data_IF_200754679065
#
_entry.id   IF_200754679065
#
_cell.length_a   1.000
_cell.length_b   1.000
_cell.length_c   1.000
_cell.angle_alpha   90.00
_cell.angle_beta   90.00
_cell.angle_gamma   90.00
#
_symmetry.space_group_name_H-M   'P 1'
#
loop_
_entity.id
_entity.type
_entity.pdbx_description
1 polymer ?
#
# COMPACT_ATOMS: atom_id res chain seq x y z
N UNK A 1 10.26 -2.66 -3.49
CA UNK A 1 9.56 -3.43 -3.62
C UNK A 1 7.87 -2.70 -3.38
N UNK A 2 7.12 -3.57 -4.31
CA UNK A 2 5.59 -2.30 -4.88
C UNK A 2 4.60 -3.79 -5.49
N UNK A 3 3.48 -3.13 -4.86
CA UNK A 3 2.20 -3.65 -4.98
C UNK A 3 0.97 -3.37 -4.89
N UNK A 4 0.12 -3.87 -5.87
CA UNK A 4 -0.71 -3.20 -6.34
C UNK A 4 -2.83 -3.66 -5.61
N UNK A 5 -3.29 -2.67 -5.01
CA UNK A 5 -4.63 -3.16 -5.36
C UNK A 5 -5.59 -2.60 -5.47
N UNK A 6 -6.46 -2.85 -6.67
CA UNK A 6 -8.02 -2.61 -6.96
C UNK A 6 -9.10 -2.19 -5.70
N UNK A 7 -9.14 -0.71 -5.75
CA UNK A 7 -9.83 -0.60 -4.65
C UNK A 7 -11.02 0.43 -5.71
N UNK A 8 -12.50 -0.16 -5.27
CA UNK A 8 -13.40 0.54 -5.47
C UNK A 8 -13.61 1.84 -4.89
N UNK A 9 -13.44 3.12 -5.33
CA UNK A 9 -13.93 4.09 -4.62
C UNK A 9 -15.46 5.08 -5.16
N UNK A 10 -16.30 5.78 -3.90
CA UNK A 10 -17.54 6.10 -4.32
C UNK A 10 -17.17 8.01 -4.26
N UNK A 11 -17.39 8.19 -5.67
CA UNK A 11 -17.07 9.95 -5.80
C UNK A 11 -18.74 10.25 -5.64
N UNK A 12 -18.48 11.53 -4.98
CA UNK A 12 -19.80 12.41 -4.84
C UNK A 12 -20.11 13.39 -6.30
N UNK A 13 -20.65 13.20 -6.96
CA UNK A 13 -20.88 14.46 -7.60
C UNK A 13 -21.41 15.54 -7.48
N UNK A 14 -20.82 16.66 -7.62
CA UNK A 14 -21.10 17.92 -7.50
C UNK A 14 -21.45 18.94 -8.47
N UNK A 15 -23.04 19.53 -8.05
CA UNK A 15 -23.16 21.12 -9.51
C UNK A 15 -22.35 21.82 -8.84
N UNK A 16 -21.83 22.68 -10.53
CA UNK A 16 -21.27 24.25 -10.15
C UNK A 16 -22.03 24.76 -8.76
N UNK A 17 -23.12 24.31 -8.14
CA UNK A 17 -23.47 25.03 -7.04
C UNK A 17 -23.03 24.78 -6.18
N UNK A 18 -22.47 23.39 -5.91
CA UNK A 18 -21.74 22.79 -5.13
C UNK A 18 -22.65 21.86 -4.06
N UNK A 19 -23.77 21.96 -5.19
CA UNK A 19 -24.74 20.81 -4.36
C UNK A 19 -24.36 19.45 -4.58
N UNK A 20 -24.22 18.70 -3.99
CA UNK A 20 -24.23 16.92 -4.12
C UNK A 20 -25.81 16.22 -5.48
N UNK A 21 -25.45 15.78 -6.00
CA UNK A 21 -26.36 15.46 -7.22
C UNK A 21 -26.38 14.29 -7.12
N UNK A 22 -25.79 13.26 -6.83
CA UNK A 22 -25.90 11.86 -7.56
C UNK A 22 -24.10 11.56 -6.46
N UNK A 23 -23.75 9.86 -6.62
CA UNK A 23 -22.42 9.23 -6.95
C UNK A 23 -21.80 8.53 -8.07
N UNK A 24 -20.72 8.10 -7.95
CA UNK A 24 -19.99 7.49 -9.21
C UNK A 24 -19.19 6.26 -8.18
N UNK A 25 -19.30 5.01 -8.56
CA UNK A 25 -18.42 4.40 -8.35
C UNK A 25 -17.07 4.33 -9.05
N UNK A 26 -15.78 4.04 -9.25
CA UNK A 26 -14.74 4.35 -9.82
C UNK A 26 -13.46 2.85 -8.99
N UNK A 27 -13.26 2.42 -9.86
CA UNK A 27 -12.31 1.32 -9.93
C UNK A 27 -10.69 1.71 -10.03
N UNK A 28 -9.83 2.25 -9.27
CA UNK A 28 -8.94 2.70 -9.50
C UNK A 28 -7.54 1.60 -8.57
N UNK A 29 -6.43 1.91 -9.54
CA UNK A 29 -5.34 0.74 -9.06
C UNK A 29 -4.69 1.56 -8.25
N UNK A 30 -4.29 1.07 -6.93
CA UNK A 30 -3.93 1.68 -6.00
C UNK A 30 -2.06 1.24 -5.88
N UNK A 31 -1.48 1.84 -6.16
CA UNK A 31 0.26 1.72 -6.40
C UNK A 31 0.74 1.73 -4.69
N UNK A 32 0.86 0.63 -4.18
CA UNK A 32 1.83 1.05 -2.78
C UNK A 32 3.43 0.09 -3.21
N UNK A 33 4.12 1.05 -2.27
CA UNK A 33 5.49 0.60 -2.14
C UNK A 33 6.43 1.24 -1.08
N UNK A 34 6.83 0.02 -0.27
CA UNK A 34 7.49 -0.19 0.67
C UNK A 34 9.28 1.06 0.53
N UNK A 35 9.06 2.11 1.13
CA UNK A 35 10.08 2.76 0.74
C UNK A 35 11.34 2.84 1.63
N UNK A 36 11.04 2.83 3.29
CA UNK A 36 11.77 2.71 4.17
C UNK A 36 11.53 1.22 4.60
N UNK A 37 12.78 0.41 4.89
CA UNK A 37 12.96 -0.31 6.63
C UNK A 37 13.39 0.02 7.77
N UNK A 38 13.04 0.24 8.75
CA UNK A 38 13.92 0.30 10.23
C UNK A 38 13.86 -0.80 11.05
N UNK A 39 15.09 -1.47 10.95
CA UNK A 39 15.60 -2.35 11.98
C UNK A 39 15.29 -1.94 13.54
N UNK A 40 14.67 -2.54 14.31
CA UNK A 40 14.04 -2.37 15.57
C UNK A 40 15.12 -2.72 16.96
N UNK A 41 15.11 -4.65 16.38
CA UNK A 41 15.79 -5.64 17.26
C UNK A 41 16.14 -6.81 15.90
N UNK A 42 16.81 -7.62 16.40
CA UNK A 42 17.14 -8.88 15.89
C UNK A 42 16.07 -9.55 15.17
N UNK A 43 14.89 -9.37 15.47
CA UNK A 43 13.33 -10.11 14.89
C UNK A 43 12.25 -9.41 14.43
N UNK A 44 12.46 -7.55 14.49
CA UNK A 44 10.86 -7.11 14.58
C UNK A 44 11.73 -6.04 13.45
N UNK A 45 10.64 -5.29 12.25
CA UNK A 45 11.40 -4.22 11.58
C UNK A 45 9.92 -3.55 11.22
N UNK A 46 9.89 -2.26 10.84
CA UNK A 46 9.07 -1.65 10.71
C UNK A 46 9.53 -1.29 8.76
N UNK A 47 8.14 -0.96 8.19
CA UNK A 47 8.10 -1.21 6.69
C UNK A 47 7.53 0.49 6.35
N UNK A 48 7.85 1.55 6.26
CA UNK A 48 7.10 2.76 5.39
C UNK A 48 6.48 2.65 3.94
N UNK A 49 5.33 2.44 4.15
CA UNK A 49 4.63 2.15 2.72
C UNK A 49 3.46 2.97 2.48
N UNK A 50 4.07 3.75 1.31
CA UNK A 50 3.26 5.21 0.72
C UNK A 50 2.38 4.58 0.00
N UNK A 51 1.37 4.92 -0.85
CA UNK A 51 0.27 4.78 -1.58
C UNK A 51 0.35 6.21 -2.69
N UNK A 52 0.36 5.48 -3.80
CA UNK A 52 0.17 6.64 -5.58
C UNK A 52 -1.15 6.19 -5.98
N UNK A 53 -1.95 6.81 -6.56
CA UNK A 53 -3.11 6.43 -7.30
C UNK A 53 -2.93 7.52 -8.39
N UNK A 54 -3.53 6.86 -9.55
CA UNK A 54 -3.55 7.66 -11.21
C UNK A 54 -2.15 9.06 -11.22
N UNK A 55 -0.93 8.11 -10.72
CA UNK A 55 0.42 8.56 -11.07
C UNK A 55 0.66 9.60 -10.04
N UNK A 56 -0.09 10.41 -9.28
CA UNK A 56 -0.08 11.40 -8.33
C UNK A 56 1.23 11.00 -7.23
N UNK A 57 1.93 12.19 -6.59
CA UNK A 57 2.87 11.64 -5.66
C UNK A 57 2.65 10.93 -4.48
N UNK A 58 3.21 9.81 -4.49
CA UNK A 58 3.10 8.86 -3.57
C UNK A 58 3.02 9.76 -1.99
N UNK A 59 2.38 9.42 -1.06
CA UNK A 59 2.25 9.24 0.28
C UNK A 59 2.56 8.68 1.18
N UNK A 60 3.35 8.66 2.43
CA UNK A 60 3.27 7.66 3.31
C UNK A 60 2.07 7.60 3.75
N UNK A 61 1.33 6.31 4.15
CA UNK A 61 -0.25 5.53 4.47
C UNK A 61 -0.02 4.91 5.71
N UNK A 62 1.37 4.42 5.72
CA UNK A 62 1.42 3.28 6.95
C UNK A 62 2.60 3.20 7.60
N UNK A 63 3.19 2.76 8.68
CA UNK A 63 4.06 2.25 9.59
C UNK A 63 4.18 0.84 9.82
N UNK A 64 4.46 -0.40 8.64
CA UNK A 64 3.81 -2.24 8.90
C UNK A 64 4.99 -2.31 9.89
N UNK A 65 4.23 -2.97 11.18
CA UNK A 65 5.53 -3.87 11.64
C UNK A 65 5.49 -5.45 11.07
N UNK A 66 6.73 -6.13 11.20
CA UNK A 66 6.72 -7.18 10.35
C UNK A 66 7.83 -7.64 11.52
N UNK A 67 8.02 -9.07 11.28
CA UNK A 67 8.97 -10.35 12.10
C UNK A 67 9.71 -10.15 10.63
N UNK A 68 11.08 -10.18 10.84
CA UNK A 68 12.10 -11.05 9.64
C UNK A 68 13.32 -11.74 9.76
N UNK A 69 13.22 -11.96 8.77
CA UNK A 69 14.82 -13.21 9.92
C UNK A 69 16.62 -12.49 8.73
N UNK A 70 17.58 -13.09 9.00
CA UNK A 70 18.42 -12.54 8.48
C UNK A 70 18.84 -13.59 7.60
N UNK A 71 18.64 -14.83 7.90
CA UNK A 71 18.78 -16.44 7.44
C UNK A 71 17.66 -16.25 6.11
N UNK A 72 17.96 -17.37 5.12
CA UNK A 72 17.32 -17.69 3.97
C UNK A 72 17.01 -16.86 2.56
N UNK A 73 18.31 -15.62 2.37
CA UNK A 73 18.33 -14.86 1.37
C UNK A 73 17.48 -14.40 0.06
N UNK A 74 16.50 -13.84 1.39
CA UNK A 74 15.58 -12.67 0.90
C UNK A 74 15.97 -11.40 1.84
N UNK A 75 15.72 -10.21 1.11
CA UNK A 75 16.13 -9.50 1.10
C UNK A 75 14.95 -8.46 2.38
N UNK A 76 15.14 -7.57 3.31
CA UNK A 76 14.10 -6.72 3.97
C UNK A 76 13.04 -6.96 3.39
N UNK A 77 13.30 -5.89 2.64
CA UNK A 77 11.93 -5.68 1.80
C UNK A 77 11.10 -6.59 0.71
N UNK A 78 11.42 -7.78 0.33
CA UNK A 78 10.74 -9.23 -0.04
C UNK A 78 9.93 -9.74 1.75
N UNK A 79 10.80 -9.60 2.73
CA UNK A 79 10.38 -10.17 3.77
C UNK A 79 8.85 -9.54 4.23
N UNK A 80 9.17 -7.97 4.08
CA UNK A 80 8.09 -7.10 4.01
C UNK A 80 6.97 -6.79 3.56
N UNK A 81 7.24 -6.84 2.15
CA UNK A 81 6.49 -7.14 0.95
C UNK A 81 5.46 -8.67 1.79
N UNK A 82 6.12 -10.01 1.80
CA UNK A 82 5.25 -11.12 1.73
C UNK A 82 4.57 -10.75 3.04
N UNK A 83 4.69 -10.34 4.11
CA UNK A 83 4.34 -9.84 5.51
C UNK A 83 2.67 -9.21 5.25
N UNK A 84 3.34 -8.57 4.04
CA UNK A 84 1.93 -7.25 4.12
C UNK A 84 0.78 -7.88 3.41
N UNK A 85 1.50 -8.49 2.04
CA UNK A 85 0.11 -9.32 1.44
C UNK A 85 -0.30 -9.96 1.77
N UNK A 86 0.19 -10.36 2.91
CA UNK A 86 -0.78 -11.91 3.78
C UNK A 86 -1.63 -10.92 4.86
N UNK A 87 -1.65 -9.99 4.95
CA UNK A 87 -2.17 -9.01 6.16
C UNK A 87 -3.43 -8.65 6.13
N UNK A 88 -4.46 -8.93 6.85
CA UNK A 88 -5.74 -8.32 6.28
C UNK A 88 -5.91 -7.12 5.80
N UNK A 89 -5.34 -6.16 6.08
CA UNK A 89 -5.40 -4.76 5.48
C UNK A 89 -4.83 -4.53 4.47
N UNK A 90 -4.22 -5.24 3.72
CA UNK A 90 -3.91 -5.07 2.28
C UNK A 90 -4.44 -6.17 1.50
N UNK A 91 -5.90 -7.40 2.24
CA UNK A 91 -6.24 -7.81 1.28
C UNK A 91 -6.91 -8.11 -0.29
N UNK A 92 -6.23 -8.56 -1.18
CA UNK A 92 -6.43 -8.34 -2.51
C UNK A 92 -5.33 -7.80 -3.16
N UNK A 93 -3.97 -7.36 -2.48
CA UNK A 93 -2.80 -7.15 -3.25
C UNK A 93 -2.44 -7.48 -4.05
N UNK A 94 -1.72 -7.67 -5.05
CA UNK A 94 -0.78 -8.32 -5.83
C UNK A 94 0.44 -7.79 -5.85
N UNK A 95 1.56 -8.15 -6.30
CA UNK A 95 3.24 -7.99 -6.15
C UNK A 95 3.26 -7.23 -7.39
N UNK A 96 4.41 -6.05 -7.85
CA UNK A 96 4.25 -5.99 -9.22
C UNK A 96 5.96 -5.85 -9.37
N UNK A 97 6.10 -6.67 -9.99
CA UNK A 97 7.82 -6.95 -10.58
C UNK A 97 7.87 -5.53 -11.63
N UNK A 98 8.73 -4.61 -10.95
CA UNK A 98 8.92 -3.29 -11.83
C UNK A 98 10.41 -3.77 -12.54
#
# INVERSE_FOLDING_TARGET
MSFVINKTLEASVIADSGTAIGSVQVTVDVTYTITLIQVIDDSTAYASVSASVNGQPPKQVDQFEFNYTLEGGKSLFEQAEDSIIKSESYSGATTVQI
#
